data_IF_769182902956
#
_entry.id   IF_769182902956
#
_cell.length_a   1.000
_cell.length_b   1.000
_cell.length_c   1.000
_cell.angle_alpha   90.00
_cell.angle_beta   90.00
_cell.angle_gamma   90.00
#
_symmetry.space_group_name_H-M   'P 1'
#
loop_
_entity.id
_entity.type
_entity.pdbx_description
1 polymer ?
#
# COMPACT_ATOMS: atom_id res chain seq x y z
N UNK A 1 -15.23 -13.54 72.24
CA UNK A 1 -15.49 -13.33 71.04
C UNK A 1 -15.79 -12.26 69.84
N UNK A 2 -16.29 -11.25 70.37
CA UNK A 2 -16.61 -10.11 69.15
C UNK A 2 -15.45 -9.10 68.96
N UNK A 3 -14.57 -9.11 69.72
CA UNK A 3 -13.29 -8.11 69.33
C UNK A 3 -12.42 -8.37 68.32
N UNK A 4 -12.17 -9.79 67.98
CA UNK A 4 -11.59 -10.51 66.59
C UNK A 4 -12.12 -10.33 65.70
N UNK A 5 -13.84 -10.19 65.56
CA UNK A 5 -14.44 -9.92 64.11
C UNK A 5 -14.26 -8.50 64.13
N UNK A 6 -13.98 -7.68 65.10
CA UNK A 6 -13.86 -5.88 64.46
C UNK A 6 -12.79 -5.46 63.44
N UNK A 7 -11.41 -6.57 63.84
CA UNK A 7 -10.69 -6.47 63.78
C UNK A 7 -10.03 -6.92 62.17
N UNK A 8 -10.89 -8.09 62.12
CA UNK A 8 -11.25 -9.18 60.53
C UNK A 8 -11.44 -7.79 59.96
N UNK A 9 -12.78 -7.56 59.90
CA UNK A 9 -13.56 -6.84 59.31
C UNK A 9 -12.54 -5.49 58.93
N UNK A 10 -12.04 -4.55 59.83
CA UNK A 10 -11.17 -3.35 59.72
C UNK A 10 -9.80 -3.43 58.81
N UNK A 11 -9.38 -4.59 58.93
CA UNK A 11 -8.04 -5.18 57.74
C UNK A 11 -8.66 -5.33 56.84
N UNK A 12 -9.75 -6.03 56.39
CA UNK A 12 -9.75 -6.33 55.06
C UNK A 12 -10.72 -5.01 54.51
N UNK A 13 -11.17 -4.08 54.80
CA UNK A 13 -11.88 -2.73 54.05
C UNK A 13 -10.17 -2.23 53.94
N UNK A 14 -9.17 -2.36 54.90
CA UNK A 14 -8.13 -1.34 54.25
C UNK A 14 -7.54 -1.91 53.46
N UNK A 15 -7.25 -2.97 53.19
CA UNK A 15 -6.92 -3.65 52.11
C UNK A 15 -7.37 -3.91 50.79
N UNK A 16 -8.68 -3.33 51.05
CA UNK A 16 -9.60 -3.26 49.53
C UNK A 16 -9.75 -1.96 49.49
N UNK A 17 -9.14 -1.44 50.02
CA UNK A 17 -9.26 0.54 49.68
C UNK A 17 -8.09 0.20 49.16
N UNK A 18 -6.96 -0.19 49.44
CA UNK A 18 -5.43 -0.04 49.15
C UNK A 18 -5.45 -0.33 47.75
N UNK A 19 -6.12 -1.19 47.29
CA UNK A 19 -6.24 -2.25 45.85
C UNK A 19 -7.14 -1.65 44.78
N UNK A 20 -7.97 -1.23 45.28
CA UNK A 20 -8.90 -0.11 44.80
C UNK A 20 -8.42 1.05 44.25
N UNK A 21 -7.27 2.08 45.46
CA UNK A 21 -6.69 3.22 44.85
C UNK A 21 -5.21 2.89 44.14
N UNK A 22 -4.98 1.20 44.11
CA UNK A 22 -3.51 0.95 43.16
C UNK A 22 -3.92 0.91 41.84
N UNK A 23 -5.36 -0.01 41.62
CA UNK A 23 -6.13 0.01 40.24
C UNK A 23 -6.25 1.00 39.90
N UNK A 24 -7.05 2.11 40.18
CA UNK A 24 -7.15 3.70 39.61
C UNK A 24 -6.00 4.36 39.52
N UNK A 25 -4.97 4.34 39.99
CA UNK A 25 -3.62 5.02 39.76
C UNK A 25 -2.83 4.70 38.31
N UNK A 26 -3.25 2.71 38.30
CA UNK A 26 -2.55 2.33 37.54
C UNK A 26 -3.24 2.70 36.13
N UNK A 27 -4.49 2.77 36.08
CA UNK A 27 -5.38 3.33 34.72
C UNK A 27 -5.03 4.50 35.04
N UNK A 28 -4.93 5.38 35.44
CA UNK A 28 -4.84 6.71 35.15
C UNK A 28 -3.28 6.87 34.78
N UNK A 29 -2.64 6.48 34.99
CA UNK A 29 -1.19 6.18 34.10
C UNK A 29 -1.09 5.91 32.81
N UNK A 30 -1.77 4.60 32.28
CA UNK A 30 -2.09 4.11 31.27
C UNK A 30 -2.70 5.06 30.26
N UNK A 31 -3.78 5.81 30.60
CA UNK A 31 -4.39 6.73 30.10
C UNK A 31 -3.44 8.15 30.10
N UNK A 32 -2.67 8.68 30.67
CA UNK A 32 -1.36 9.76 30.69
C UNK A 32 -0.46 9.48 29.28
N UNK A 33 -0.09 7.85 29.94
CA UNK A 33 0.55 7.36 28.77
C UNK A 33 -0.10 7.58 27.15
N UNK A 34 -0.84 7.09 26.87
CA UNK A 34 -1.65 7.23 25.74
C UNK A 34 -1.84 8.40 25.17
N UNK A 35 -2.45 9.33 25.84
CA UNK A 35 -2.58 10.84 25.62
C UNK A 35 -0.78 11.44 25.26
N UNK A 36 0.32 10.91 25.60
CA UNK A 36 1.64 11.52 25.51
C UNK A 36 2.17 10.50 23.97
N UNK A 37 1.59 9.30 24.06
CA UNK A 37 2.25 8.38 22.71
C UNK A 37 1.46 9.38 21.65
N UNK A 38 0.02 9.56 21.32
CA UNK A 38 -0.72 11.04 20.87
C UNK A 38 -0.31 11.43 20.25
N UNK A 39 -0.08 12.56 21.47
CA UNK A 39 0.96 13.59 21.54
C UNK A 39 1.99 13.59 20.52
N UNK A 40 2.99 12.85 20.91
CA UNK A 40 4.47 12.91 20.37
C UNK A 40 4.09 12.09 18.38
N UNK A 41 3.29 11.18 18.83
CA UNK A 41 2.88 10.46 17.11
C UNK A 41 2.13 12.06 16.40
N UNK A 42 1.87 12.33 16.90
CA UNK A 42 0.82 13.82 16.08
C UNK A 42 2.46 15.35 15.70
N UNK A 43 3.00 15.42 16.46
CA UNK A 43 4.13 16.33 16.77
C UNK A 43 5.00 15.72 15.66
N UNK A 44 5.34 14.29 15.33
CA UNK A 44 6.27 13.65 14.00
C UNK A 44 5.09 13.60 13.26
N UNK A 45 4.43 13.44 12.87
CA UNK A 45 3.71 13.93 11.51
C UNK A 45 3.72 15.28 10.94
N UNK A 46 3.54 16.11 11.66
CA UNK A 46 3.68 17.77 11.53
C UNK A 46 4.95 18.03 11.84
N UNK A 47 6.00 17.19 11.89
CA UNK A 47 7.40 17.93 11.58
C UNK A 47 7.85 16.71 10.23
N UNK A 48 7.05 15.66 10.00
CA UNK A 48 7.63 14.80 8.60
C UNK A 48 6.63 15.69 7.49
N UNK A 49 5.45 16.51 7.48
CA UNK A 49 4.74 17.30 6.96
C UNK A 49 5.10 18.42 6.72
N UNK A 50 5.58 19.17 7.55
CA UNK A 50 7.01 20.39 7.33
C UNK A 50 8.31 20.03 6.50
N UNK A 51 8.96 19.00 6.92
CA UNK A 51 9.81 18.30 5.77
C UNK A 51 9.33 18.16 4.11
N UNK A 52 8.16 17.55 4.17
CA UNK A 52 7.39 17.52 2.59
C UNK A 52 7.35 19.19 1.92
N UNK A 53 6.83 19.93 2.91
CA UNK A 53 6.82 21.26 2.44
C UNK A 53 7.86 21.81 2.18
N UNK A 54 9.16 21.70 2.70
CA UNK A 54 10.11 22.45 2.36
C UNK A 54 10.90 21.87 1.60
N UNK A 55 11.02 20.47 1.31
CA UNK A 55 11.57 19.28 0.36
C UNK A 55 10.66 20.10 -0.82
N UNK A 56 10.17 20.77 -0.94
CA UNK A 56 8.74 21.16 -2.27
C UNK A 56 10.13 21.91 -2.80
N UNK A 57 10.97 21.84 -4.17
CA UNK A 57 11.60 22.93 -4.29
C UNK A 57 10.39 24.15 -4.85
N UNK A 58 10.63 25.32 -4.56
CA UNK A 58 10.17 26.88 -5.09
C UNK A 58 9.55 25.80 -6.52
N UNK A 59 8.23 26.26 -6.74
CA UNK A 59 7.68 25.99 -8.33
C UNK A 59 8.09 27.54 -8.67
N UNK A 60 9.24 27.99 -8.99
CA UNK A 60 9.81 28.91 -10.30
C UNK A 60 8.61 29.05 -11.04
N UNK A 61 8.10 30.19 -11.41
CA UNK A 61 7.24 30.16 -12.97
C UNK A 61 7.79 29.57 -14.07
N UNK A 62 8.09 28.55 -14.52
CA UNK A 62 7.79 28.17 -15.40
C UNK A 62 6.96 27.29 -16.15
N UNK A 63 5.48 28.00 -16.39
CA UNK A 63 4.88 27.45 -17.23
C UNK A 63 5.30 26.75 -19.06
N UNK A 64 5.68 26.07 -19.09
CA UNK A 64 6.14 25.45 -20.51
C UNK A 64 5.58 23.75 -20.18
N UNK A 65 6.85 23.47 -19.16
CA UNK A 65 7.54 22.31 -19.23
C UNK A 65 7.03 20.78 -19.11
N UNK A 66 5.94 20.65 -17.71
CA UNK A 66 5.25 20.03 -17.37
C UNK A 66 3.90 18.96 -18.43
N UNK A 67 3.83 20.05 -19.45
CA UNK A 67 3.09 18.82 -20.59
C UNK A 67 4.03 17.90 -21.18
N UNK A 68 5.20 18.45 -21.26
CA UNK A 68 5.52 17.04 -22.56
C UNK A 68 6.50 16.18 -21.69
N UNK A 69 6.87 16.33 -20.45
CA UNK A 69 7.25 15.15 -19.56
C UNK A 69 6.17 14.17 -19.34
N UNK A 70 4.82 14.16 -18.70
CA UNK A 70 3.78 13.57 -18.73
C UNK A 70 3.12 13.01 -19.76
N UNK A 71 2.97 13.43 -20.89
CA UNK A 71 2.65 12.97 -22.28
C UNK A 71 4.06 12.03 -23.05
N UNK A 72 5.39 12.07 -22.16
CA UNK A 72 6.27 11.36 -22.61
C UNK A 72 6.09 10.04 -21.81
N UNK A 73 5.96 10.42 -20.92
CA UNK A 73 5.53 8.97 -19.93
C UNK A 73 3.96 8.10 -20.27
N UNK A 74 2.81 8.39 -20.75
CA UNK A 74 1.65 7.75 -21.09
C UNK A 74 2.39 6.98 -22.69
N UNK A 75 2.76 7.91 -23.16
CA UNK A 75 3.01 7.30 -25.08
C UNK A 75 4.41 6.23 -24.56
N UNK A 76 5.56 6.59 -23.58
CA UNK A 76 5.92 5.21 -23.46
C UNK A 76 5.18 4.06 -22.98
N UNK A 77 4.74 4.11 -22.21
CA UNK A 77 3.58 2.51 -21.64
C UNK A 77 3.05 2.42 -22.98
N UNK A 78 2.30 3.33 -23.59
CA UNK A 78 1.53 2.49 -25.04
C UNK A 78 2.51 1.78 -25.45
N UNK A 79 4.08 2.56 -25.91
CA UNK A 79 5.02 1.81 -26.36
C UNK A 79 5.13 0.34 -26.09
N UNK A 80 5.72 0.28 -24.19
CA UNK A 80 5.96 -0.73 -24.05
C UNK A 80 4.96 -1.90 -23.82
N UNK A 81 3.42 -1.74 -23.63
CA UNK A 81 2.19 -2.58 -24.44
C UNK A 81 2.15 -3.05 -25.55
N UNK A 82 2.35 -2.11 -26.73
CA UNK A 82 2.27 -2.57 -27.98
C UNK A 82 3.39 -2.99 -28.51
N UNK A 83 4.61 -3.35 -27.70
CA UNK A 83 5.86 -3.81 -28.11
C UNK A 83 5.43 -5.42 -27.07
N UNK A 84 4.99 -5.28 -25.80
CA UNK A 84 4.73 -6.62 -25.15
C UNK A 84 3.46 -7.46 -25.46
N UNK A 85 2.51 -6.79 -26.51
CA UNK A 85 1.64 -7.73 -26.83
C UNK A 85 1.91 -8.44 -28.40
N UNK A 86 3.16 -8.19 -29.11
CA UNK A 86 3.39 -8.66 -30.08
C UNK A 86 4.65 -10.10 -29.90
N UNK A 87 4.86 -10.85 -30.97
CA UNK A 87 5.88 -11.53 -31.07
C UNK A 87 6.89 -10.71 -31.45
N UNK A 88 7.96 -10.22 -30.65
CA UNK A 88 9.20 -9.21 -31.26
C UNK A 88 10.70 -10.36 -31.91
N UNK A 89 10.12 -10.51 -33.47
CA UNK A 89 11.45 -10.80 -33.93
C UNK A 89 12.89 -10.34 -33.82
N UNK A 90 12.93 -8.84 -33.84
CA UNK A 90 14.49 -8.27 -33.68
C UNK A 90 14.76 -8.28 -32.32
N UNK A 91 15.71 -8.06 -32.46
CA UNK A 91 16.69 -7.73 -31.36
C UNK A 91 16.57 -6.77 -30.73
N UNK A 92 16.67 -5.39 -31.39
CA UNK A 92 16.23 -4.13 -31.13
C UNK A 92 14.57 -3.87 -30.67
N UNK A 93 13.65 -4.26 -30.98
CA UNK A 93 12.48 -4.29 -29.78
C UNK A 93 12.72 -5.15 -29.27
N UNK A 94 13.17 -5.82 -28.59
CA UNK A 94 13.19 -7.11 -27.88
C UNK A 94 14.23 -6.08 -26.59
N UNK A 95 14.90 -5.68 -26.81
CA UNK A 95 16.38 -4.54 -26.24
C UNK A 95 15.40 -3.24 -25.81
N UNK A 96 14.06 -2.73 -26.57
CA UNK A 96 13.54 -1.09 -26.14
C UNK A 96 12.32 -1.93 -25.31
N UNK A 97 11.93 -3.14 -25.24
CA UNK A 97 10.95 -3.38 -24.56
C UNK A 97 11.54 -3.93 -23.23
N UNK A 98 12.52 -4.31 -22.87
CA UNK A 98 13.54 -4.28 -21.90
C UNK A 98 13.86 -2.89 -21.34
N UNK A 99 14.16 -2.09 -22.16
CA UNK A 99 14.78 -0.86 -21.31
C UNK A 99 12.98 -0.20 -20.56
N UNK A 100 12.16 -0.22 -21.48
CA UNK A 100 10.91 0.26 -20.50
C UNK A 100 10.76 -0.78 -19.44
N UNK A 101 10.53 -1.92 -19.66
CA UNK A 101 10.52 -2.54 -18.21
C UNK A 101 11.15 -2.75 -17.03
N UNK A 102 12.73 -1.88 -17.65
CA UNK A 102 13.19 -2.06 -16.25
C UNK A 102 13.96 -0.60 -15.74
N UNK A 103 12.95 0.55 -16.30
CA UNK A 103 12.75 2.04 -16.42
C UNK A 103 11.98 2.32 -14.64
N UNK A 104 12.69 2.20 -14.20
CA UNK A 104 12.44 2.26 -12.59
C UNK A 104 11.89 3.69 -11.89
N UNK A 105 12.13 4.51 -13.09
CA UNK A 105 11.27 5.89 -12.56
C UNK A 105 10.12 5.91 -13.68
N UNK A 106 9.70 5.17 -14.51
CA UNK A 106 8.75 4.68 -14.94
C UNK A 106 7.87 3.88 -14.42
N UNK A 107 8.06 3.39 -13.86
CA UNK A 107 7.26 2.08 -12.81
C UNK A 107 6.80 2.95 -11.44
N UNK A 108 8.28 4.28 -10.72
CA UNK A 108 7.41 4.30 -9.88
C UNK A 108 6.27 5.59 -9.83
N UNK A 109 6.89 5.92 -11.01
CA UNK A 109 5.12 7.15 -11.53
C UNK A 109 3.86 6.25 -12.44
N UNK A 110 4.23 5.12 -12.61
CA UNK A 110 2.78 4.46 -12.55
C UNK A 110 2.44 3.67 -11.52
N UNK A 111 3.49 3.76 -10.57
CA UNK A 111 2.21 3.38 -8.97
C UNK A 111 1.74 4.52 -8.42
N UNK A 112 2.68 5.18 -8.77
CA UNK A 112 1.89 6.83 -7.44
C UNK A 112 1.16 7.60 -8.67
N UNK A 113 0.65 7.26 -10.06
CA UNK A 113 -0.41 7.59 -10.31
C UNK A 113 -1.78 6.72 -10.45
N UNK A 114 -1.23 5.48 -9.64
CA UNK A 114 -2.36 4.58 -9.71
C UNK A 114 -2.99 4.61 -8.10
N UNK A 115 -2.15 4.82 -6.85
CA UNK A 115 -1.85 5.17 -5.58
C UNK A 115 -2.62 6.87 -5.73
N UNK A 116 -2.56 8.06 -6.25
CA UNK A 116 -3.06 9.24 -6.33
C UNK A 116 -3.14 9.63 -7.80
N UNK A 117 -4.44 9.22 -8.34
CA UNK A 117 -4.51 9.78 -9.78
C UNK A 117 -4.71 11.78 -9.73
N UNK A 118 -4.27 12.22 -11.07
CA UNK A 118 -4.37 13.22 -10.64
C UNK A 118 -5.75 14.05 -11.29
N UNK A 119 -6.30 13.30 -11.54
CA UNK A 119 -7.78 14.30 -12.39
C UNK A 119 -9.00 13.45 -11.46
N UNK A 120 -9.84 13.99 -11.04
CA UNK A 120 -10.47 13.72 -10.05
C UNK A 120 -12.07 12.66 -10.99
N UNK A 121 -11.84 12.86 -12.35
CA UNK A 121 -12.57 11.97 -13.51
C UNK A 121 -12.34 10.73 -13.69
N UNK A 122 -11.76 10.20 -12.54
CA UNK A 122 -11.39 8.86 -12.40
C UNK A 122 -11.85 7.74 -13.47
N UNK A 123 -13.24 7.57 -14.23
CA UNK A 123 -14.02 6.81 -15.40
C UNK A 123 -13.31 7.14 -16.66
N UNK A 124 -12.77 8.32 -16.92
CA UNK A 124 -11.77 8.95 -17.91
C UNK A 124 -10.80 8.12 -18.07
N UNK A 125 -10.25 7.81 -16.58
CA UNK A 125 -8.77 7.48 -16.27
C UNK A 125 -8.60 5.77 -16.49
N UNK A 126 -9.73 4.86 -16.37
CA UNK A 126 -10.12 4.01 -16.60
C UNK A 126 -8.90 3.27 -17.36
N UNK A 127 -8.90 3.49 -18.49
CA UNK A 127 -7.98 2.85 -19.80
C UNK A 127 -6.35 3.05 -19.38
N UNK A 128 -6.08 4.40 -18.65
CA UNK A 128 -4.72 4.69 -18.63
C UNK A 128 -4.20 3.58 -17.22
N UNK A 129 -5.43 3.58 -16.46
CA UNK A 129 -5.04 2.64 -15.05
C UNK A 129 -4.66 1.29 -15.52
N UNK A 130 -5.57 0.68 -16.25
CA UNK A 130 -5.43 -0.77 -16.89
C UNK A 130 -3.67 -0.57 -17.84
N UNK A 131 -3.73 0.31 -18.62
CA UNK A 131 -2.31 -0.04 -19.00
C UNK A 131 -0.94 0.24 -18.61
N UNK A 132 -1.46 0.82 -17.31
CA UNK A 132 -0.20 0.63 -16.05
C UNK A 132 -0.12 -0.13 -15.27
N UNK A 133 -1.36 -0.89 -15.22
CA UNK A 133 -1.39 -2.12 -14.41
C UNK A 133 -0.80 -3.22 -15.37
N UNK A 134 -0.83 -3.33 -16.86
CA UNK A 134 -0.50 -4.36 -17.73
C UNK A 134 1.32 -4.03 -17.53
N UNK A 135 1.92 -2.53 -17.58
CA UNK A 135 3.40 -2.73 -17.38
C UNK A 135 3.69 -2.73 -16.37
N UNK A 136 2.65 -2.85 -15.15
CA UNK A 136 3.84 -3.54 -14.02
C UNK A 136 4.00 -5.00 -14.11
N UNK A 137 2.50 -5.87 -14.70
CA UNK A 137 2.39 -6.56 -14.27
C UNK A 137 3.53 -7.47 -15.28
N UNK A 138 3.61 -6.76 -16.91
CA UNK A 138 5.40 -7.53 -17.97
C UNK A 138 6.51 -7.18 -16.75
N UNK A 139 6.50 -6.03 -16.08
CA UNK A 139 7.93 -5.78 -15.32
C UNK A 139 8.04 -6.82 -14.61
N UNK A 140 7.23 -7.39 -13.72
CA UNK A 140 7.64 -8.04 -12.84
C UNK A 140 7.01 -9.88 -13.48
N UNK A 141 6.59 -10.21 -14.60
CA UNK A 141 6.32 -11.49 -15.50
C UNK A 141 8.11 -11.54 -15.91
N UNK A 142 8.81 -10.42 -16.18
CA UNK A 142 10.09 -10.21 -16.80
C UNK A 142 11.12 -11.20 -15.72
N UNK A 143 11.26 -12.64 -15.55
CA UNK A 143 12.11 -13.26 -14.50
C UNK A 143 13.95 -12.60 -14.85
N UNK A 144 14.40 -12.16 -15.74
CA UNK A 144 15.45 -11.74 -15.96
C UNK A 144 15.61 -10.06 -15.55
N UNK A 145 14.28 -9.93 -15.34
CA UNK A 145 14.36 -8.33 -14.80
C UNK A 145 15.10 -7.43 -13.70
N UNK A 146 16.43 -6.89 -14.08
CA UNK A 146 17.33 -6.20 -13.04
C UNK A 146 16.86 -5.39 -12.01
N UNK A 147 15.70 -4.59 -12.61
CA UNK A 147 14.97 -4.04 -11.48
C UNK A 147 13.76 -4.99 -10.69
N UNK A 148 13.35 -5.98 -10.84
CA UNK A 148 12.50 -6.85 -10.35
C UNK A 148 12.25 -7.13 -9.08
N UNK A 149 13.42 -7.05 -8.05
CA UNK A 149 12.90 -6.42 -6.52
C UNK A 149 12.60 -5.03 -6.10
N UNK A 150 13.29 -4.24 -6.25
CA UNK A 150 12.69 -3.07 -6.40
C UNK A 150 10.99 -3.09 -6.50
N UNK A 151 10.83 -2.84 -7.90
CA UNK A 151 9.12 -3.07 -8.52
C UNK A 151 8.35 -3.93 -7.82
N UNK A 152 8.71 -5.06 -6.96
CA UNK A 152 7.96 -5.92 -6.49
C UNK A 152 7.88 -5.63 -5.01
N UNK A 153 8.85 -4.71 -4.34
CA UNK A 153 8.46 -4.14 -3.22
C UNK A 153 7.18 -2.63 -3.43
N UNK A 154 7.66 -1.97 -4.70
CA UNK A 154 6.50 -0.61 -4.58
C UNK A 154 5.33 -0.88 -5.07
N UNK A 155 5.39 -2.48 -5.88
CA UNK A 155 4.00 -2.86 -5.87
C UNK A 155 3.20 -3.46 -4.76
N UNK A 156 3.80 -4.07 -3.68
CA UNK A 156 3.56 -4.77 -2.76
C UNK A 156 3.22 -3.67 -1.87
N UNK A 157 3.96 -2.43 -1.91
CA UNK A 157 3.72 -1.22 -0.85
C UNK A 157 2.52 -0.66 -1.45
N UNK A 158 1.83 -0.39 -2.38
CA UNK A 158 0.68 -0.44 -3.12
C UNK A 158 -0.91 -0.71 -3.10
N UNK A 159 -0.48 -2.17 -3.08
CA UNK A 159 -1.30 -3.37 -2.77
C UNK A 159 -1.70 -3.20 -1.45
N UNK A 160 -0.88 -2.98 -0.24
CA UNK A 160 -1.12 -2.87 0.96
C UNK A 160 -1.73 -1.34 1.58
N UNK A 161 -1.95 -0.04 0.41
CA UNK A 161 -2.43 0.94 1.00
C UNK A 161 -3.85 0.94 0.95
N UNK A 162 -4.31 1.63 2.23
CA UNK A 162 -5.81 1.44 2.68
C UNK A 162 -6.64 2.78 2.25
N UNK A 163 -6.44 2.92 0.79
CA UNK A 163 -6.66 4.34 0.27
C UNK A 163 -7.97 4.08 -0.43
N UNK A 164 -8.65 2.70 -0.51
CA UNK A 164 -10.02 1.99 -1.31
C UNK A 164 -11.21 2.75 -0.45
N UNK A 165 -10.77 3.08 1.04
CA UNK A 165 -12.36 3.61 1.93
C UNK A 165 -12.23 5.23 1.05
N UNK A 166 -10.97 5.91 0.43
CA UNK A 166 -11.52 7.30 0.57
C UNK A 166 -12.53 7.99 -1.01
N UNK A 167 -12.98 6.83 -1.74
CA UNK A 167 -13.49 6.66 -2.43
C UNK A 167 -15.07 6.42 -2.52
N UNK A 168 -15.84 8.03 -2.80
CA UNK A 168 -17.33 7.93 -2.34
C UNK A 168 -18.66 6.79 -3.28
N UNK A 169 -17.60 6.72 -4.75
CA UNK A 169 -18.43 6.28 -5.93
C UNK A 169 -18.07 4.16 -5.34
N UNK A 170 -18.73 3.63 -5.55
CA UNK A 170 -18.64 2.53 -5.06
C UNK A 170 -18.54 1.66 -6.36
N UNK A 171 -18.74 1.85 -7.31
CA UNK A 171 -18.11 1.76 -9.03
C UNK A 171 -16.68 1.78 -8.94
N UNK A 172 -16.11 2.99 -8.44
CA UNK A 172 -14.89 3.39 -8.91
C UNK A 172 -13.69 2.74 -7.78
N UNK A 173 -14.43 2.52 -6.68
CA UNK A 173 -14.05 1.86 -5.46
C UNK A 173 -13.88 0.30 -5.94
N UNK A 174 -14.62 -0.37 -6.97
CA UNK A 174 -14.44 -1.86 -7.22
C UNK A 174 -13.70 -1.65 -8.18
N UNK A 175 -13.28 -0.53 -9.10
CA UNK A 175 -12.29 -0.92 -10.54
C UNK A 175 -11.12 -0.94 -9.68
N UNK A 176 -10.80 0.28 -9.08
CA UNK A 176 -9.26 0.29 -7.76
C UNK A 176 -9.18 -0.84 -7.20
N UNK A 177 -9.84 -1.28 -6.94
CA UNK A 177 -10.27 -2.88 -6.40
C UNK A 177 -9.46 -3.92 -7.31
N UNK A 178 -10.02 -3.97 -8.34
CA UNK A 178 -9.48 -4.70 -9.43
C UNK A 178 -8.61 -4.73 -10.03
N UNK A 179 -7.79 -3.23 -10.01
CA UNK A 179 -6.45 -3.32 -10.42
C UNK A 179 -5.15 -3.64 -9.08
N UNK A 180 -5.89 -3.34 -7.66
CA UNK A 180 -4.92 -4.03 -6.75
C UNK A 180 -4.84 -5.67 -6.19
N UNK A 181 -6.25 -6.41 -7.03
CA UNK A 181 -6.75 -7.88 -7.04
C UNK A 181 -5.38 -8.34 -8.39
N UNK A 182 -5.48 -7.86 -9.59
CA UNK A 182 -4.50 -8.59 -11.15
C UNK A 182 -2.95 -8.15 -10.39
N UNK A 183 -2.91 -6.96 -9.42
CA UNK A 183 -1.27 -6.80 -9.39
C UNK A 183 -1.21 -7.93 -8.33
N UNK A 184 -1.73 -7.88 -6.85
CA UNK A 184 -1.21 -8.97 -6.35
C UNK A 184 -1.27 -10.28 -6.81
N UNK A 185 -2.13 -10.86 -7.81
CA UNK A 185 -2.45 -11.80 -8.47
C UNK A 185 -0.87 -12.33 -9.05
N UNK A 186 -1.07 -11.07 -10.00
CA UNK A 186 0.80 -11.59 -10.66
C UNK A 186 1.90 -11.55 -10.08
N UNK A 187 1.57 -10.89 -9.09
CA UNK A 187 2.93 -10.61 -7.61
C UNK A 187 3.20 -11.71 -7.13
N UNK A 188 2.13 -12.66 -6.61
CA UNK A 188 2.23 -13.90 -6.02
C UNK A 188 2.12 -15.24 -7.16
N UNK A 189 1.92 -14.73 -8.28
CA UNK A 189 2.10 -16.18 -9.50
C UNK A 189 3.56 -16.03 -9.96
N UNK A 190 4.36 -15.43 -9.98
CA UNK A 190 5.88 -14.95 -10.30
C UNK A 190 6.22 -15.55 -9.12
N UNK A 191 6.19 -14.80 -8.07
CA UNK A 191 6.46 -15.31 -6.67
C UNK A 191 5.72 -15.03 -5.59
N UNK A 192 5.56 -16.44 -5.14
CA UNK A 192 4.61 -16.92 -4.31
C UNK A 192 4.65 -16.42 -2.66
N UNK A 193 6.25 -16.54 -2.53
CA UNK A 193 6.58 -15.72 -0.80
C UNK A 193 6.24 -14.40 -0.42
N UNK A 194 6.64 -13.54 -1.94
CA UNK A 194 6.34 -12.28 -1.53
C UNK A 194 5.07 -11.82 -1.80
N UNK A 195 3.94 -12.46 -2.49
CA UNK A 195 2.48 -12.80 -2.13
C UNK A 195 1.74 -12.99 -0.75
N UNK A 196 2.86 -14.32 -0.36
CA UNK A 196 2.23 -14.69 1.61
C UNK A 196 2.92 -13.54 2.44
N UNK A 197 3.93 -12.88 2.51
CA UNK A 197 4.49 -11.68 3.35
C UNK A 197 3.51 -10.53 2.61
N UNK A 198 2.79 -10.66 1.70
CA UNK A 198 1.56 -9.08 1.74
C UNK A 198 0.70 -9.42 2.45
N UNK A 199 0.10 -10.57 2.20
CA UNK A 199 -1.04 -11.34 3.32
C UNK A 199 -1.22 -11.53 4.70
N UNK A 200 0.43 -11.39 5.04
CA UNK A 200 0.89 -11.66 6.73
C UNK A 200 0.65 -9.88 6.96
N UNK A 201 1.62 -9.30 6.34
CA UNK A 201 1.62 -7.74 6.66
C UNK A 201 0.23 -6.44 6.34
N UNK A 202 -0.94 -7.34 5.81
CA UNK A 202 -1.95 -6.60 5.39
C UNK A 202 -2.97 -6.19 7.24
N UNK A 203 -3.08 -5.52 7.48
CA UNK A 203 -3.69 -4.51 8.76
C UNK A 203 -5.15 -4.62 8.12
N UNK A 204 -5.24 -3.91 6.97
CA UNK A 204 -6.70 -3.96 6.33
C UNK A 204 -8.04 -5.06 6.36
N UNK A 205 -8.84 -5.03 6.85
CA UNK A 205 -10.21 -5.97 6.52
C UNK A 205 -10.89 -5.61 5.29
N UNK A 206 -10.30 -4.68 4.26
CA UNK A 206 -10.74 -4.60 3.08
C UNK A 206 -9.74 -5.26 2.20
N UNK A 207 -8.54 -5.20 2.10
CA UNK A 207 -7.57 -5.70 1.71
C UNK A 207 -7.50 -7.36 2.09
N UNK A 208 -7.67 -7.78 3.14
CA UNK A 208 -7.97 -8.97 3.67
C UNK A 208 -9.21 -9.90 2.59
N UNK A 209 -9.96 -8.92 2.55
CA UNK A 209 -11.21 -9.45 1.47
C UNK A 209 -11.03 -9.52 -0.34
N UNK A 210 -10.36 -8.76 -0.74
CA UNK A 210 -9.37 -8.08 -1.61
C UNK A 210 -8.23 -10.17 -1.88
N UNK A 211 -7.63 -10.30 -1.16
CA UNK A 211 -6.51 -11.48 -1.30
C UNK A 211 -7.54 -12.72 -1.15
N UNK A 212 -8.50 -12.81 -0.18
CA UNK A 212 -9.13 -13.66 -0.26
C UNK A 212 -9.71 -14.01 -2.15
N UNK A 213 -10.55 -13.28 -2.41
CA UNK A 213 -10.75 -13.63 -3.41
C UNK A 213 -9.97 -14.01 -4.38
N UNK A 214 -8.50 -12.98 -4.73
CA UNK A 214 -7.83 -13.52 -5.34
C UNK A 214 -7.27 -14.82 -5.59
N UNK A 215 -7.30 -15.15 -4.43
CA UNK A 215 -6.75 -17.14 -3.95
C UNK A 215 -7.88 -17.70 -4.05
N UNK A 216 -9.06 -17.12 -4.67
CA UNK A 216 -10.32 -18.48 -4.77
C UNK A 216 -10.51 -18.21 -5.87
N UNK A 217 -10.25 -17.30 -6.64
CA UNK A 217 -10.95 -17.13 -8.21
C UNK A 217 -9.63 -17.80 -8.65
N UNK A 218 -8.29 -17.06 -8.88
CA UNK A 218 -7.31 -17.28 -9.66
C UNK A 218 -6.55 -18.60 -9.10
N UNK A 219 -7.06 -19.75 -7.72
CA UNK A 219 -6.44 -21.14 -7.84
C UNK A 219 -5.21 -20.95 -6.91
N UNK A 220 -5.01 -19.60 -6.35
CA UNK A 220 -3.42 -19.28 -6.32
C UNK A 220 -3.13 -20.28 -5.29
N UNK A 221 -4.16 -21.02 -4.49
CA UNK A 221 -3.63 -21.88 -2.93
C UNK A 221 -3.53 -22.76 -3.59
N UNK A 222 -3.65 -23.48 -4.86
CA UNK A 222 -3.20 -24.60 -5.69
C UNK A 222 -1.60 -25.48 -5.87
N UNK A 223 -0.55 -24.29 -5.44
CA UNK A 223 0.89 -24.61 -5.65
C UNK A 223 1.78 -25.30 -4.62
N UNK A 224 0.58 -25.74 -3.80
CA UNK A 224 0.97 -27.14 -2.82
C UNK A 224 0.33 -28.44 -3.13
N UNK A 225 1.14 -28.81 -4.48
CA UNK A 225 1.16 -30.64 -4.42
C UNK A 225 1.84 -30.50 -5.97
N UNK A 226 3.71 -30.55 -6.33
CA UNK A 226 4.12 -31.83 -6.96
C UNK A 226 5.81 -31.23 -6.25
#
# INVERSE_FOLDING_TARGET
>A
MKQNQWIIFTTTLVILGTLLSQHTARKNREQRQRVQIEQAVKKSLEQNLEVIKNKRPAKDSTKESNGETTNSFFENTKTAIALSNKVLPSLEEQQKLRAYLSDEAMMEEAIDYLGTPPDADLKSNEARRMDLVLLLTRALEWRSNPKKDAIQQRVAEFILQDNLAEFDDNQIRLSFAADKTELFTNLKDVDFQAGLEIEKQNQSDFNAKLFRFANNFYGLNRKKEK
#
